data_IF_285753045987
#
_entry.id   IF_285753045987
#
_cell.length_a   1.000
_cell.length_b   1.000
_cell.length_c   1.000
_cell.angle_alpha   90.00
_cell.angle_beta   90.00
_cell.angle_gamma   90.00
#
_symmetry.space_group_name_H-M   'P 1'
#
loop_
_entity.id
_entity.type
_entity.pdbx_description
1 polymer ?
#
# COMPACT_ATOMS: atom_id res chain seq x y z
N UNK A 1 14.48 -15.38 53.54
CA UNK A 1 14.57 -15.71 51.95
C UNK A 1 14.42 -15.33 50.90
N UNK A 2 15.38 -14.58 50.49
CA UNK A 2 15.25 -13.35 49.26
C UNK A 2 15.11 -13.62 47.91
N UNK A 3 13.90 -14.08 47.21
CA UNK A 3 13.79 -14.66 45.99
C UNK A 3 14.50 -13.46 44.73
N UNK A 4 15.16 -12.94 44.69
CA UNK A 4 15.52 -11.99 43.61
C UNK A 4 15.29 -12.83 41.94
N UNK A 5 14.14 -12.54 41.19
CA UNK A 5 13.34 -12.71 40.26
C UNK A 5 14.38 -11.86 39.08
N UNK A 6 15.15 -12.63 37.86
CA UNK A 6 16.25 -11.78 37.28
C UNK A 6 15.21 -10.98 36.04
N UNK A 7 15.01 -9.97 36.46
CA UNK A 7 14.60 -8.90 35.66
C UNK A 7 13.96 -8.82 34.21
N UNK A 8 12.73 -8.37 34.09
CA UNK A 8 12.00 -8.45 33.03
C UNK A 8 12.25 -6.95 32.01
N UNK A 9 13.28 -7.62 31.24
CA UNK A 9 13.73 -5.87 31.02
C UNK A 9 13.05 -5.46 29.34
N UNK A 10 12.93 -4.65 29.20
CA UNK A 10 11.53 -3.95 28.30
C UNK A 10 12.33 -3.18 27.14
N UNK A 11 12.71 -3.61 26.02
CA UNK A 11 13.55 -2.89 25.38
C UNK A 11 12.66 -2.07 24.40
N UNK A 12 13.14 -0.77 24.24
CA UNK A 12 12.58 0.14 23.54
C UNK A 12 13.16 0.90 22.59
N UNK A 13 12.77 0.87 21.40
CA UNK A 13 13.79 1.55 20.37
C UNK A 13 13.17 2.61 19.93
N UNK A 14 14.02 4.08 19.54
CA UNK A 14 13.25 5.27 19.98
C UNK A 14 14.49 5.75 18.32
N UNK A 15 13.58 6.50 17.49
CA UNK A 15 14.12 6.77 16.33
C UNK A 15 14.58 8.53 16.46
N UNK A 16 15.42 8.77 16.78
CA UNK A 16 15.96 10.70 16.78
C UNK A 16 16.49 11.09 15.58
N UNK A 17 15.35 11.33 14.59
CA UNK A 17 16.13 12.44 13.76
C UNK A 17 16.45 14.03 14.12
N UNK A 18 17.49 14.27 14.18
CA UNK A 18 17.97 15.71 13.83
C UNK A 18 19.84 15.50 14.41
N UNK A 19 20.41 15.40 12.71
CA UNK A 19 21.33 17.04 12.71
C UNK A 19 21.67 16.65 11.63
N UNK A 20 21.33 17.85 10.49
CA UNK A 20 21.67 18.39 9.38
C UNK A 20 22.91 18.96 9.78
N UNK A 21 23.88 18.33 9.12
CA UNK A 21 25.42 19.47 9.05
C UNK A 21 26.03 19.95 8.02
N UNK A 22 25.65 20.69 7.61
CA UNK A 22 26.00 21.23 6.09
C UNK A 22 27.44 21.74 6.63
N UNK A 23 28.71 20.65 6.20
CA UNK A 23 29.94 21.13 6.26
C UNK A 23 30.37 21.84 4.68
N UNK A 24 31.19 22.71 5.11
CA UNK A 24 31.65 23.74 3.91
C UNK A 24 33.41 23.14 3.40
N UNK A 25 33.41 23.36 1.79
CA UNK A 25 34.77 22.97 1.32
C UNK A 25 35.01 21.69 0.78
N UNK A 26 35.55 21.58 -0.23
CA UNK A 26 36.09 22.13 -1.26
C UNK A 26 35.93 22.05 -3.13
N UNK A 27 35.64 23.30 -4.02
CA UNK A 27 35.31 23.06 -5.21
C UNK A 27 34.35 21.99 -5.58
N UNK A 28 33.58 23.22 -6.89
CA UNK A 28 32.03 22.62 -7.49
C UNK A 28 31.18 22.59 -6.30
N UNK A 29 29.98 23.36 -6.78
CA UNK A 29 29.02 23.80 -5.94
C UNK A 29 27.46 22.52 -6.16
N UNK A 30 27.92 21.67 -5.04
CA UNK A 30 26.77 20.83 -5.31
C UNK A 30 26.76 21.05 -3.96
N UNK A 31 25.36 20.85 -3.36
CA UNK A 31 24.76 21.04 -2.32
C UNK A 31 24.60 19.19 -1.73
N UNK A 32 25.07 18.86 -0.52
CA UNK A 32 24.48 17.59 -0.27
C UNK A 32 23.27 17.67 0.89
N UNK A 33 22.00 17.12 0.85
CA UNK A 33 21.89 16.78 2.07
C UNK A 33 22.00 15.62 2.55
N UNK A 34 22.72 15.12 3.72
CA UNK A 34 23.06 14.24 4.24
C UNK A 34 21.92 14.08 5.66
N UNK A 35 21.34 12.83 5.37
CA UNK A 35 20.34 12.07 6.46
C UNK A 35 20.93 11.09 7.22
N UNK A 36 21.41 10.98 8.11
CA UNK A 36 21.75 9.69 8.88
C UNK A 36 20.56 9.18 9.97
N UNK A 37 20.18 7.85 9.93
CA UNK A 37 19.11 7.72 11.02
C UNK A 37 19.95 6.88 12.06
N UNK A 38 19.46 7.80 13.40
CA UNK A 38 20.10 7.15 14.19
C UNK A 38 19.47 6.43 15.17
N UNK A 39 19.50 5.29 15.46
CA UNK A 39 18.51 4.12 15.90
C UNK A 39 19.15 4.19 17.82
N UNK A 40 18.77 4.64 18.56
CA UNK A 40 18.65 4.26 19.81
C UNK A 40 18.03 3.13 20.37
N UNK A 41 18.73 2.26 21.08
CA UNK A 41 17.94 1.17 21.37
C UNK A 41 18.24 1.17 23.02
N UNK A 42 17.66 1.43 23.66
CA UNK A 42 16.96 1.78 25.65
C UNK A 42 16.92 0.79 26.20
N UNK A 43 17.65 0.26 26.90
CA UNK A 43 16.70 -0.88 27.75
C UNK A 43 16.07 0.10 29.71
N UNK A 44 15.11 -0.47 29.69
CA UNK A 44 14.51 0.39 30.77
C UNK A 44 14.12 -1.17 31.77
N UNK A 45 14.47 -0.75 33.21
CA UNK A 45 14.00 -1.78 34.39
C UNK A 45 12.76 -1.15 35.02
N UNK A 46 12.26 -2.61 35.18
CA UNK A 46 10.77 -2.27 36.09
C UNK A 46 11.32 -3.00 36.68
N UNK A 47 10.74 -2.56 37.96
CA UNK A 47 10.84 -2.66 39.56
C UNK A 47 9.59 -2.69 40.12
N UNK A 48 8.95 -4.44 40.95
CA UNK A 48 7.94 -4.44 41.78
C UNK A 48 8.49 -4.35 43.07
N UNK A 49 7.58 -3.35 43.59
CA UNK A 49 8.01 -2.65 45.13
C UNK A 49 6.69 -3.61 45.77
N UNK A 50 7.18 -3.63 46.94
CA UNK A 50 6.47 -4.26 48.07
C UNK A 50 5.18 -4.13 48.32
N UNK A 51 4.89 -3.14 48.13
CA UNK A 51 2.97 -2.67 47.94
C UNK A 51 2.36 -3.57 46.60
N UNK A 52 3.29 -4.40 45.60
CA UNK A 52 3.12 -4.60 44.58
C UNK A 52 2.53 -3.62 43.80
N UNK A 53 2.97 -2.49 43.83
CA UNK A 53 3.25 -1.48 42.44
C UNK A 53 4.62 -1.41 41.84
N UNK A 54 4.55 -1.51 40.34
CA UNK A 54 5.58 -1.25 39.41
C UNK A 54 6.02 0.15 39.42
N UNK A 55 7.48 0.21 39.79
CA UNK A 55 8.55 1.63 39.44
C UNK A 55 8.94 1.35 38.03
N UNK A 56 9.16 2.21 36.98
CA UNK A 56 10.13 2.23 36.02
C UNK A 56 11.18 2.74 36.00
N UNK A 57 12.53 2.69 35.58
CA UNK A 57 13.61 2.80 35.73
C UNK A 57 14.10 4.17 34.70
N UNK A 58 14.85 5.17 34.71
CA UNK A 58 14.92 5.92 34.04
C UNK A 58 15.88 4.81 32.53
N UNK A 59 15.35 5.24 31.83
CA UNK A 59 15.85 4.77 30.21
C UNK A 59 17.77 4.70 30.20
N UNK A 60 18.31 3.57 29.80
CA UNK A 60 19.42 3.33 29.75
C UNK A 60 20.15 2.88 28.27
N UNK A 61 21.19 3.90 27.53
CA UNK A 61 21.28 3.28 25.80
C UNK A 61 21.73 2.37 26.20
N UNK A 62 21.69 1.34 25.73
CA UNK A 62 22.61 -0.09 25.45
C UNK A 62 23.19 -0.61 24.01
N UNK A 63 22.45 0.69 22.94
CA UNK A 63 22.77 0.38 21.80
C UNK A 63 22.61 1.66 21.01
N UNK A 64 23.54 2.63 20.00
CA UNK A 64 23.21 3.00 18.84
C UNK A 64 23.26 2.32 17.89
N UNK A 65 23.23 2.69 16.61
CA UNK A 65 23.37 2.63 15.45
C UNK A 65 23.17 3.51 14.77
N UNK A 66 24.48 3.91 14.24
CA UNK A 66 24.10 5.59 13.12
C UNK A 66 23.88 4.43 11.50
N UNK A 67 22.88 4.70 11.08
CA UNK A 67 22.76 4.34 9.46
C UNK A 67 23.11 5.51 8.57
N UNK A 68 24.18 5.91 8.12
CA UNK A 68 24.72 6.92 7.31
C UNK A 68 23.95 6.61 5.75
N UNK A 69 23.36 8.22 5.80
CA UNK A 69 22.67 8.48 4.45
C UNK A 69 23.29 8.48 3.39
N UNK A 70 23.09 8.15 2.02
CA UNK A 70 23.07 8.50 0.74
C UNK A 70 23.55 9.85 0.68
N UNK A 71 24.54 10.71 0.33
CA UNK A 71 24.42 11.79 0.12
C UNK A 71 23.60 12.58 -1.07
N UNK A 72 22.20 13.50 -1.23
CA UNK A 72 21.78 13.53 -2.35
C UNK A 72 21.93 14.58 -2.84
N UNK A 73 22.56 14.95 -4.05
CA UNK A 73 23.06 16.30 -4.66
C UNK A 73 20.72 17.15 -4.51
N UNK A 74 21.35 18.31 -4.40
CA UNK A 74 19.89 19.33 -4.38
C UNK A 74 20.76 20.37 -5.52
N UNK A 75 19.32 20.37 -6.26
CA UNK A 75 19.92 22.08 -7.16
C UNK A 75 19.45 23.24 -6.45
N UNK A 76 20.09 24.14 -6.73
CA UNK A 76 19.64 25.57 -5.40
C UNK A 76 19.60 26.29 -6.78
N UNK A 77 18.50 26.99 -5.98
CA UNK A 77 17.76 28.25 -7.01
C UNK A 77 18.81 29.28 -6.97
N UNK A 78 18.60 30.03 -8.58
CA UNK A 78 19.83 30.87 -9.12
C UNK A 78 19.20 32.02 -8.45
N UNK A 79 20.50 32.94 -7.44
CA UNK A 79 20.27 34.35 -7.37
C UNK A 79 21.41 35.15 -7.42
N UNK A 80 21.73 36.60 -7.45
CA UNK A 80 22.69 37.11 -7.64
C UNK A 80 23.68 37.24 -7.39
N UNK A 81 25.00 37.48 -8.07
CA UNK A 81 26.19 37.65 -7.27
C UNK A 81 26.65 38.53 -7.26
N UNK A 82 27.61 38.58 -5.97
CA UNK A 82 28.50 40.08 -5.17
C UNK A 82 29.88 39.73 -4.73
N UNK A 83 30.87 39.97 -5.12
CA UNK A 83 32.25 39.90 -5.22
C UNK A 83 33.08 39.93 -3.69
N UNK A 84 34.13 39.27 -3.21
CA UNK A 84 34.91 39.58 -2.57
C UNK A 84 36.35 38.74 -2.35
N UNK A 85 37.49 38.79 -2.22
CA UNK A 85 38.59 37.62 -2.12
C UNK A 85 38.80 37.90 -0.74
N UNK A 86 39.92 36.62 -0.71
CA UNK A 86 39.85 35.32 0.34
C UNK A 86 41.36 35.80 1.81
N UNK A 87 41.08 34.51 2.68
CA UNK A 87 42.11 34.13 3.72
C UNK A 87 41.86 32.96 4.35
N UNK A 88 43.30 32.34 4.98
CA UNK A 88 43.53 31.19 4.39
C UNK A 88 43.87 29.53 5.35
N UNK A 89 44.08 28.89 4.67
CA UNK A 89 44.32 27.58 5.19
C UNK A 89 44.65 27.67 6.59
N UNK A 90 44.36 26.65 7.59
CA UNK A 90 45.74 25.50 7.87
C UNK A 90 45.15 23.82 7.70
N UNK A 91 46.66 23.15 7.41
CA UNK A 91 46.76 21.75 7.24
C UNK A 91 46.26 20.72 8.85
N UNK A 92 45.73 19.66 8.83
CA UNK A 92 47.08 18.55 9.00
C UNK A 92 45.72 16.73 9.04
N UNK A 93 46.68 16.29 8.64
CA UNK A 93 46.39 14.62 8.62
C UNK A 93 45.60 13.89 9.92
N UNK A 94 45.18 12.99 9.61
CA UNK A 94 45.57 11.78 9.58
C UNK A 94 45.27 10.45 9.81
N UNK A 95 45.56 8.94 8.97
CA UNK A 95 45.10 7.63 9.07
C UNK A 95 43.81 7.22 8.84
N UNK A 96 44.10 5.79 7.99
CA UNK A 96 42.92 4.94 8.45
C UNK A 96 43.49 3.68 8.60
N UNK A 97 42.79 3.20 9.38
CA UNK A 97 42.94 1.35 10.20
C UNK A 97 41.58 0.68 9.38
N UNK A 98 41.93 -0.59 9.30
CA UNK A 98 40.98 -1.78 8.35
C UNK A 98 40.21 -2.20 9.36
N UNK A 99 38.77 -2.78 9.61
CA UNK A 99 38.01 -3.55 9.97
C UNK A 99 38.31 -5.25 9.79
N UNK A 100 38.40 -5.95 10.59
CA UNK A 100 37.99 -8.17 10.45
C UNK A 100 36.98 -8.07 10.52
N UNK A 101 36.15 -8.43 9.34
CA UNK A 101 35.08 -9.44 9.62
C UNK A 101 35.14 -11.21 10.28
N UNK A 102 34.57 -11.22 11.53
CA UNK A 102 34.00 -12.68 11.08
C UNK A 102 32.52 -12.67 11.15
N UNK A 103 32.19 -14.10 10.35
CA UNK A 103 30.88 -14.74 10.43
C UNK A 103 30.26 -15.46 11.76
N UNK A 104 29.13 -15.37 11.79
CA UNK A 104 28.37 -16.72 12.68
C UNK A 104 27.22 -17.31 11.86
N UNK A 105 27.34 -18.22 11.61
CA UNK A 105 26.16 -19.34 11.15
C UNK A 105 25.21 -19.84 12.24
N UNK A 106 23.53 -20.44 11.92
CA UNK A 106 23.27 -19.98 13.13
C UNK A 106 21.99 -21.52 13.43
N UNK A 107 21.81 -22.00 14.51
CA UNK A 107 21.17 -22.60 15.50
C UNK A 107 19.73 -22.62 15.50
N UNK A 108 18.72 -23.61 15.37
CA UNK A 108 17.56 -24.30 15.29
C UNK A 108 17.78 -24.53 16.73
N UNK A 109 16.05 -24.77 17.25
CA UNK A 109 15.28 -25.91 17.07
C UNK A 109 13.88 -25.02 17.93
N UNK A 110 12.98 -25.78 17.76
CA UNK A 110 11.45 -25.65 18.06
C UNK A 110 11.16 -27.21 19.33
N UNK A 111 10.56 -26.19 20.14
CA UNK A 111 9.56 -27.36 20.98
C UNK A 111 8.31 -26.97 20.97
N UNK A 112 7.15 -27.15 20.49
CA UNK A 112 5.87 -26.71 20.83
C UNK A 112 5.04 -28.12 20.88
N UNK A 113 4.10 -28.37 22.28
CA UNK A 113 3.41 -29.12 22.74
C UNK A 113 1.57 -28.86 22.98
N UNK A 114 1.05 -29.78 21.72
CA UNK A 114 -0.16 -29.09 21.88
C UNK A 114 -1.39 -30.05 22.50
N UNK A 115 -2.04 -29.72 23.31
CA UNK A 115 -3.20 -30.26 23.92
C UNK A 115 -4.43 -30.73 22.74
N UNK A 116 -4.92 -31.68 23.25
CA UNK A 116 -5.93 -32.82 22.49
C UNK A 116 -6.92 -32.16 23.39
N UNK A 117 -8.31 -32.07 22.12
CA UNK A 117 -9.54 -32.95 23.06
C UNK A 117 -10.56 -32.32 21.41
N UNK A 118 -11.25 -33.82 21.66
CA UNK A 118 -11.90 -34.43 20.21
C UNK A 118 -13.37 -34.17 20.78
N UNK A 119 -14.37 -33.57 19.30
CA UNK A 119 -15.41 -33.80 19.93
C UNK A 119 -16.09 -33.92 18.23
N UNK A 120 -16.51 -35.03 18.04
CA UNK A 120 -16.72 -35.44 16.49
C UNK A 120 -18.55 -34.61 16.49
N UNK A 121 -18.88 -34.15 15.23
CA UNK A 121 -19.88 -33.93 15.01
C UNK A 121 -20.59 -35.28 14.27
N UNK A 122 -22.30 -35.61 14.69
CA UNK A 122 -22.91 -36.55 14.17
C UNK A 122 -23.29 -36.42 12.68
N UNK A 123 -23.09 -37.25 11.86
CA UNK A 123 -23.77 -37.34 10.31
C UNK A 123 -25.15 -37.83 10.27
N UNK A 124 -26.37 -36.98 10.26
CA UNK A 124 -27.55 -37.71 9.80
C UNK A 124 -27.85 -37.42 8.68
N UNK A 125 -28.11 -38.55 7.24
CA UNK A 125 -28.80 -38.31 6.23
C UNK A 125 -30.10 -38.32 5.99
N UNK A 126 -30.32 -37.19 5.20
CA UNK A 126 -31.64 -37.68 4.61
C UNK A 126 -32.36 -37.12 2.89
N UNK A 127 -32.60 -38.33 2.86
CA UNK A 127 -33.25 -38.50 1.53
C UNK A 127 -33.55 -37.49 0.52
N UNK A 128 -33.01 -37.34 -1.00
CA UNK A 128 -33.21 -36.90 -2.33
C UNK A 128 -34.47 -37.91 -2.72
N UNK A 129 -35.23 -36.64 -2.84
CA UNK A 129 -36.80 -36.77 -3.46
C UNK A 129 -36.65 -36.94 -5.09
N UNK A 130 -37.03 -37.79 -5.98
CA UNK A 130 -36.59 -37.77 -7.50
C UNK A 130 -38.12 -36.86 -7.91
N UNK A 131 -37.92 -35.88 -8.65
CA UNK A 131 -38.80 -35.17 -9.18
C UNK A 131 -39.44 -35.54 -10.42
N UNK A 132 -39.75 -36.09 -11.87
CA UNK A 132 -39.75 -36.03 -12.67
C UNK A 132 -40.76 -35.03 -13.56
N UNK A 133 -40.62 -34.01 -14.18
CA UNK A 133 -41.61 -33.37 -15.04
C UNK A 133 -41.23 -33.78 -16.77
N UNK A 134 -42.30 -33.44 -17.34
CA UNK A 134 -41.91 -34.44 -19.11
C UNK A 134 -41.90 -33.38 -19.96
N UNK A 135 -41.29 -34.11 -21.30
CA UNK A 135 -40.66 -33.64 -22.26
C UNK A 135 -42.23 -33.11 -23.04
N UNK A 136 -42.13 -31.76 -23.03
CA UNK A 136 -43.10 -31.22 -23.84
C UNK A 136 -42.74 -30.21 -25.01
N UNK A 137 -43.02 -30.62 -26.43
CA UNK A 137 -42.26 -29.87 -27.49
C UNK A 137 -42.78 -28.74 -28.03
N UNK A 138 -42.09 -27.04 -27.91
CA UNK A 138 -42.73 -26.35 -28.34
C UNK A 138 -41.33 -25.57 -29.39
N UNK A 139 -41.95 -25.20 -30.51
CA UNK A 139 -41.55 -24.32 -31.50
C UNK A 139 -40.92 -23.03 -30.51
N UNK A 140 -39.70 -22.81 -31.13
CA UNK A 140 -39.38 -21.23 -30.60
C UNK A 140 -38.83 -20.00 -31.98
N UNK A 141 -39.83 -19.47 -31.77
CA UNK A 141 -39.29 -18.52 -32.42
C UNK A 141 -37.87 -17.75 -32.88
N UNK A 142 -37.70 -17.15 -33.73
CA UNK A 142 -36.19 -16.71 -33.70
C UNK A 142 -36.15 -15.49 -32.49
N UNK A 143 -35.11 -15.80 -32.02
CA UNK A 143 -34.04 -14.48 -30.84
C UNK A 143 -33.68 -13.78 -31.59
N UNK A 144 -34.24 -12.50 -31.44
CA UNK A 144 -33.63 -11.17 -32.30
C UNK A 144 -32.32 -10.86 -31.29
N UNK A 145 -30.76 -11.10 -32.38
CA UNK A 145 -29.65 -11.21 -31.60
C UNK A 145 -29.85 -9.63 -31.26
N UNK A 146 -30.17 -9.23 -30.36
CA UNK A 146 -29.76 -7.75 -29.50
C UNK A 146 -28.09 -7.35 -29.64
N UNK A 147 -27.57 -7.10 -30.90
CA UNK A 147 -26.00 -6.49 -30.93
C UNK A 147 -25.78 -6.26 -29.61
N UNK A 148 -24.82 -7.11 -28.61
CA UNK A 148 -24.16 -5.99 -27.46
C UNK A 148 -24.02 -5.00 -27.81
N UNK A 149 -24.20 -3.43 -27.40
CA UNK A 149 -23.66 -3.09 -27.57
C UNK A 149 -22.51 -2.83 -26.05
N UNK A 150 -20.94 -2.50 -26.52
CA UNK A 150 -19.77 -2.86 -25.85
C UNK A 150 -20.13 -1.46 -25.04
N UNK A 151 -21.01 -1.52 -24.05
CA UNK A 151 -20.91 -0.24 -22.99
C UNK A 151 -19.80 -0.54 -22.16
N UNK A 152 -18.84 0.81 -22.38
CA UNK A 152 -17.68 0.84 -21.09
C UNK A 152 -17.74 0.10 -19.83
N UNK A 153 -17.11 -0.74 -19.34
CA UNK A 153 -17.31 -0.90 -18.04
C UNK A 153 -16.90 -0.35 -17.17
N UNK A 154 -16.32 0.82 -17.51
CA UNK A 154 -15.84 2.44 -16.75
C UNK A 154 -15.05 1.99 -15.28
N UNK A 155 -14.43 0.48 -15.49
CA UNK A 155 -14.01 0.22 -14.25
C UNK A 155 -12.33 0.49 -13.86
N UNK A 156 -11.56 1.36 -15.79
CA UNK A 156 -10.68 1.48 -15.57
C UNK A 156 -10.34 2.53 -15.12
N UNK A 157 -9.26 2.44 -14.08
CA UNK A 157 -8.75 3.97 -13.16
C UNK A 157 -6.70 4.57 -13.79
N UNK A 158 -7.02 5.43 -13.60
CA UNK A 158 -5.26 5.97 -13.77
C UNK A 158 -4.61 5.85 -12.13
N UNK A 159 -3.74 5.34 -11.76
CA UNK A 159 -2.70 5.68 -10.71
C UNK A 159 -1.90 6.70 -11.01
N UNK A 160 -1.08 7.91 -10.87
CA UNK A 160 -0.38 8.82 -10.98
C UNK A 160 0.15 9.53 -10.02
N UNK A 161 1.29 10.13 -10.11
CA UNK A 161 1.63 11.25 -9.68
C UNK A 161 2.00 12.44 -10.06
N UNK A 162 2.21 12.94 -11.85
CA UNK A 162 1.95 13.64 -12.36
C UNK A 162 0.22 13.87 -13.05
N UNK A 163 -0.22 14.70 -12.59
CA UNK A 163 -1.49 15.36 -13.32
C UNK A 163 -1.50 15.35 -14.92
N UNK A 164 -1.11 16.42 -15.42
CA UNK A 164 -0.45 16.67 -16.18
C UNK A 164 -0.42 15.44 -17.38
N UNK A 165 -0.18 14.37 -17.05
CA UNK A 165 0.24 12.96 -18.12
C UNK A 165 -1.25 12.39 -18.39
N UNK A 166 -2.30 13.16 -17.47
CA UNK A 166 -3.44 12.31 -17.39
C UNK A 166 -4.63 13.17 -18.83
N UNK A 167 -4.46 13.88 -19.37
CA UNK A 167 -4.96 14.43 -20.74
C UNK A 167 -4.06 13.37 -21.86
N UNK A 168 -3.29 12.36 -21.63
CA UNK A 168 -3.20 11.60 -22.82
C UNK A 168 -4.24 10.58 -23.20
N UNK A 169 -5.12 10.47 -21.98
CA UNK A 169 -6.07 9.33 -21.49
C UNK A 169 -7.70 10.01 -21.92
N UNK A 170 -7.39 11.19 -21.92
CA UNK A 170 -9.14 11.95 -22.24
C UNK A 170 -10.09 11.29 -23.68
N UNK A 171 -8.82 9.96 -24.47
CA UNK A 171 -9.94 9.89 -25.40
C UNK A 171 -10.31 8.27 -24.76
N UNK A 172 -10.34 7.64 -23.84
CA UNK A 172 -9.92 6.80 -23.41
C UNK A 172 -11.60 6.46 -22.44
N UNK A 173 -12.19 6.20 -23.42
CA UNK A 173 -13.93 6.44 -22.74
C UNK A 173 -14.12 4.95 -21.59
N UNK A 174 -13.20 3.80 -21.50
CA UNK A 174 -13.40 2.85 -20.38
C UNK A 174 -12.60 3.42 -19.05
N UNK A 175 -11.78 4.86 -19.30
CA UNK A 175 -11.11 5.63 -18.26
C UNK A 175 -11.46 6.46 -17.62
N UNK A 176 -12.24 6.02 -15.95
CA UNK A 176 -13.57 7.13 -15.58
C UNK A 176 -13.03 7.39 -14.29
N UNK A 177 -11.98 7.02 -13.75
CA UNK A 177 -11.63 7.95 -12.57
C UNK A 177 -9.98 7.73 -12.08
N UNK A 178 -9.24 8.20 -11.05
CA UNK A 178 -7.83 8.60 -11.25
C UNK A 178 -8.10 8.54 -9.24
N UNK A 179 -6.73 8.22 -8.99
CA UNK A 179 -6.01 8.56 -7.75
C UNK A 179 -4.49 8.76 -7.86
N UNK A 180 -3.38 9.37 -6.80
CA UNK A 180 -2.43 9.60 -6.68
C UNK A 180 -1.69 9.19 -5.34
N UNK A 181 -2.34 8.23 -4.33
CA UNK A 181 -1.49 7.75 -2.86
C UNK A 181 -2.20 9.26 -2.27
N UNK A 182 -2.59 10.19 -2.32
CA UNK A 182 -2.61 11.39 -2.18
C UNK A 182 -4.30 11.44 -1.13
N UNK A 183 -4.13 12.82 -0.19
CA UNK A 183 -5.86 12.97 -0.05
C UNK A 183 -5.78 14.06 -1.01
N UNK A 184 -5.07 14.74 -1.90
CA UNK A 184 -5.30 16.19 -2.47
C UNK A 184 -4.95 15.30 -4.06
N UNK A 185 -5.32 16.05 -5.06
CA UNK A 185 -4.76 16.64 -6.44
C UNK A 185 -5.26 17.84 -6.99
N UNK A 186 -4.04 18.34 -7.81
CA UNK A 186 -4.07 19.68 -8.91
C UNK A 186 -5.63 19.35 -9.74
N UNK A 187 -5.55 20.06 -10.66
CA UNK A 187 -6.68 20.13 -11.55
C UNK A 187 -6.32 18.67 -12.32
N UNK A 188 -7.63 17.90 -12.77
CA UNK A 188 -7.44 16.72 -12.81
C UNK A 188 -8.54 17.15 -14.76
N UNK A 189 -8.57 16.53 -15.79
CA UNK A 189 -9.24 16.59 -16.75
C UNK A 189 -10.35 15.81 -16.23
N UNK A 190 -11.88 16.56 -16.90
CA UNK A 190 -13.08 16.65 -16.28
C UNK A 190 -14.10 15.60 -16.28
N UNK A 191 -13.46 14.08 -17.43
CA UNK A 191 -13.69 12.84 -17.33
C UNK A 191 -13.49 11.73 -16.59
N UNK A 192 -12.58 12.24 -15.41
CA UNK A 192 -11.93 11.60 -14.28
C UNK A 192 -12.44 12.16 -12.79
N UNK A 193 -12.86 10.82 -12.71
CA UNK A 193 -13.32 11.03 -10.93
C UNK A 193 -12.02 11.09 -10.03
N UNK A 194 -11.97 11.87 -9.59
CA UNK A 194 -10.63 11.89 -8.24
C UNK A 194 -11.20 11.00 -7.44
N UNK A 195 -10.28 10.06 -7.09
CA UNK A 195 -10.77 9.35 -5.62
C UNK A 195 -9.47 9.51 -4.44
N UNK A 196 -9.78 10.49 -3.19
CA UNK A 196 -8.58 10.37 -2.37
C UNK A 196 -8.34 9.68 -1.72
N UNK A 197 -6.92 9.59 -0.88
CA UNK A 197 -6.43 8.34 -0.56
C UNK A 197 -6.37 8.62 1.06
N UNK A 198 -6.30 8.27 2.14
CA UNK A 198 -5.63 8.67 3.24
C UNK A 198 -4.51 7.42 3.58
N UNK A 199 -3.41 8.10 3.12
CA UNK A 199 -1.90 6.89 2.96
C UNK A 199 -2.03 5.70 3.87
N UNK A 200 -1.84 6.96 5.34
CA UNK A 200 -1.61 6.16 6.83
C UNK A 200 -1.73 6.96 7.81
N UNK A 201 -0.83 6.90 8.91
CA UNK A 201 -1.82 7.08 10.33
C UNK A 201 -0.79 8.47 10.77
N UNK A 202 0.49 8.79 9.98
CA UNK A 202 0.73 10.05 10.21
C UNK A 202 0.72 11.16 10.26
N UNK A 203 0.80 12.13 10.73
CA UNK A 203 0.75 13.38 11.22
C UNK A 203 0.50 14.07 9.66
N UNK A 204 1.58 13.42 8.61
CA UNK A 204 1.20 14.72 7.73
C UNK A 204 0.55 13.83 6.70
N UNK A 205 0.24 12.62 6.92
CA UNK A 205 -1.25 12.30 6.02
C UNK A 205 -2.61 12.46 6.71
N UNK A 206 -2.84 12.46 7.95
CA UNK A 206 -4.07 13.13 8.96
C UNK A 206 -4.53 14.38 9.00
N UNK A 207 -4.17 14.83 8.97
CA UNK A 207 -3.64 16.44 9.26
C UNK A 207 -4.66 17.38 8.50
N UNK A 208 -4.85 17.22 7.05
CA UNK A 208 -5.27 17.93 6.13
C UNK A 208 -6.48 16.74 5.68
N UNK A 209 -6.95 15.46 5.96
CA UNK A 209 -7.72 14.75 5.54
C UNK A 209 -9.16 15.22 5.51
N UNK A 210 -9.57 15.41 6.54
CA UNK A 210 -10.80 15.75 6.53
C UNK A 210 -11.30 16.59 6.07
N UNK A 211 -10.48 17.94 5.73
CA UNK A 211 -11.15 19.21 4.56
C UNK A 211 -10.71 18.65 3.27
N UNK A 212 -9.46 17.88 2.92
CA UNK A 212 -9.04 16.92 1.23
C UNK A 212 -10.49 16.30 1.07
N UNK A 213 -11.32 15.61 2.23
CA UNK A 213 -12.27 14.87 2.04
C UNK A 213 -13.35 15.61 1.30
N UNK A 214 -13.71 16.90 2.07
CA UNK A 214 -14.88 17.42 1.81
C UNK A 214 -14.80 18.13 0.54
N UNK A 215 -13.55 18.98 0.58
CA UNK A 215 -12.69 18.63 -0.81
C UNK A 215 -13.46 18.14 -2.25
N UNK A 216 -13.03 17.12 -1.86
CA UNK A 216 -13.19 15.87 -2.83
C UNK A 216 -14.74 15.42 -3.27
N UNK A 217 -15.46 14.97 -2.21
CA UNK A 217 -16.58 15.41 -2.03
C UNK A 217 -17.57 16.16 -2.73
N UNK A 218 -17.00 17.11 -2.97
CA UNK A 218 -17.97 18.65 -3.23
C UNK A 218 -17.69 18.54 -4.83
N UNK A 219 -16.27 18.23 -5.14
CA UNK A 219 -16.03 17.98 -6.73
C UNK A 219 -16.63 16.45 -7.23
N UNK A 220 -17.35 15.88 -6.38
CA UNK A 220 -18.04 14.63 -6.97
C UNK A 220 -17.27 13.72 -6.89
N UNK A 221 -16.38 13.50 -5.87
CA UNK A 221 -15.94 11.91 -5.36
C UNK A 221 -16.87 11.12 -4.43
N UNK A 222 -16.77 9.91 -4.81
CA UNK A 222 -18.04 9.06 -4.60
C UNK A 222 -17.13 7.70 -3.64
N UNK A 223 -15.53 7.88 -3.88
CA UNK A 223 -15.27 6.87 -2.58
C UNK A 223 -13.99 7.44 -2.27
N UNK A 224 -13.24 6.96 -0.90
CA UNK A 224 -12.62 7.58 -0.34
C UNK A 224 -11.64 6.10 0.02
N UNK A 225 -10.42 6.39 -0.89
CA UNK A 225 -9.24 4.99 -0.05
C UNK A 225 -8.95 4.93 1.07
N UNK A 226 -8.46 4.01 1.99
CA UNK A 226 -7.66 4.11 3.25
C UNK A 226 -6.19 3.84 2.43
N UNK A 227 -5.68 3.25 4.27
CA UNK A 227 -4.14 3.21 4.36
C UNK A 227 -3.36 2.24 2.99
N UNK A 228 -1.94 2.50 2.60
CA UNK A 228 -1.21 2.54 1.47
C UNK A 228 -0.15 1.14 1.80
N UNK A 229 -0.94 -0.17 1.37
CA UNK A 229 0.56 -1.25 1.86
C UNK A 229 0.47 -1.08 3.18
N UNK A 230 -0.70 -1.10 4.37
CA UNK A 230 0.03 -0.84 5.86
C UNK A 230 0.25 -2.52 6.39
N UNK A 231 -0.03 -3.80 5.33
CA UNK A 231 0.72 -5.03 5.92
C UNK A 231 2.54 -4.51 5.79
N UNK A 232 3.19 -3.57 4.95
CA UNK A 232 4.31 -3.24 4.27
C UNK A 232 5.65 -2.78 5.06
N UNK A 233 6.21 -2.76 5.81
CA UNK A 233 7.34 -1.85 6.21
C UNK A 233 7.88 -1.06 5.29
N UNK A 234 7.84 -0.86 4.20
CA UNK A 234 8.36 0.49 3.47
C UNK A 234 6.96 1.29 3.00
N UNK A 235 6.25 1.32 3.92
CA UNK A 235 4.71 1.85 3.30
C UNK A 235 3.82 2.14 4.78
N UNK A 236 2.77 2.26 5.06
CA UNK A 236 2.08 2.88 5.70
C UNK A 236 2.46 1.68 7.09
N UNK A 237 2.94 1.05 7.20
CA UNK A 237 3.41 0.02 8.30
C UNK A 237 2.63 -0.15 9.03
N UNK A 238 1.40 0.01 9.45
CA UNK A 238 0.34 -0.22 10.43
C UNK A 238 0.28 -1.80 10.84
N UNK A 239 -0.03 -2.36 12.24
CA UNK A 239 -0.84 -3.39 12.69
C UNK A 239 -2.18 -3.43 12.19
N UNK A 240 -3.04 -4.49 11.63
CA UNK A 240 -4.33 -4.81 11.70
C UNK A 240 -5.27 -3.97 12.68
N UNK A 241 -4.75 -3.89 13.75
CA UNK A 241 -5.39 -3.36 15.20
C UNK A 241 -5.59 -1.79 15.18
N UNK A 242 -4.42 -1.73 14.62
CA UNK A 242 -4.23 -0.22 14.54
C UNK A 242 -4.99 0.35 13.55
N UNK A 243 -4.74 -0.08 12.23
CA UNK A 243 -5.23 0.31 10.57
C UNK A 243 -6.79 0.48 11.45
N UNK A 244 -7.59 -0.40 12.13
CA UNK A 244 -8.51 -0.92 12.58
C UNK A 244 -9.29 0.24 13.46
N UNK A 245 -8.28 1.12 13.85
CA UNK A 245 -9.05 1.62 14.87
C UNK A 245 -8.50 3.21 14.01
N UNK A 246 -7.43 3.67 13.20
CA UNK A 246 -7.57 4.80 12.53
C UNK A 246 -8.31 4.72 11.57
N UNK A 247 -9.07 3.64 10.85
CA UNK A 247 -10.13 3.57 9.90
C UNK A 247 -11.67 3.65 10.82
N UNK A 248 -11.69 3.35 12.13
CA UNK A 248 -12.76 3.98 12.69
C UNK A 248 -12.66 5.68 12.94
N UNK A 249 -12.14 6.02 13.38
CA UNK A 249 -11.56 7.27 13.33
C UNK A 249 -11.54 8.74 12.49
N UNK A 250 -10.85 7.67 11.06
CA UNK A 250 -10.90 8.77 9.86
C UNK A 250 -11.72 8.88 8.65
N UNK A 251 -12.01 7.33 8.76
CA UNK A 251 -12.82 6.93 7.04
C UNK A 251 -14.43 6.98 7.81
N UNK A 252 -14.67 6.28 9.06
CA UNK A 252 -16.19 6.00 9.93
C UNK A 252 -16.67 6.97 9.37
N UNK A 253 -16.25 8.46 9.65
CA UNK A 253 -17.45 9.50 9.61
C UNK A 253 -17.96 9.40 8.53
N UNK A 254 -17.36 8.92 7.17
CA UNK A 254 -17.68 9.51 5.93
C UNK A 254 -18.72 8.46 5.33
N UNK A 255 -19.02 7.39 5.94
CA UNK A 255 -19.61 6.09 5.74
C UNK A 255 -21.42 6.51 5.14
N UNK A 256 -21.21 7.51 5.31
CA UNK A 256 -23.11 8.28 4.82
C UNK A 256 -23.10 8.92 3.45
N UNK A 257 -21.88 9.60 3.56
CA UNK A 257 -21.38 10.55 2.15
C UNK A 257 -20.55 9.82 1.04
N UNK A 258 -19.93 8.53 1.20
CA UNK A 258 -18.90 7.89 0.03
C UNK A 258 -18.78 6.82 0.45
N UNK A 259 -18.51 5.81 -0.89
CA UNK A 259 -18.06 4.99 -0.29
C UNK A 259 -17.04 4.88 0.18
N UNK A 260 -16.70 3.35 1.06
CA UNK A 260 -15.41 3.48 1.59
C UNK A 260 -14.58 2.17 1.14
N UNK A 261 -13.53 2.65 1.08
CA UNK A 261 -12.69 1.18 0.30
C UNK A 261 -11.34 1.03 1.72
N UNK A 262 -11.23 -0.42 2.10
CA UNK A 262 -10.16 -0.65 2.67
C UNK A 262 -9.38 -0.80 2.74
N UNK A 263 -7.55 -0.58 3.77
CA UNK A 263 -6.65 -0.53 3.17
C UNK A 263 -6.09 -1.68 2.22
N UNK A 264 -5.17 -0.92 1.55
CA UNK A 264 -4.98 -1.65 0.18
C UNK A 264 -3.61 -2.52 0.64
N UNK A 265 -3.82 -3.84 0.92
CA UNK A 265 -2.64 -4.95 1.00
C UNK A 265 -1.94 -5.33 -0.22
N UNK A 266 -0.27 -5.73 -0.12
CA UNK A 266 0.10 -6.02 -0.87
C UNK A 266 -0.01 -7.84 -1.21
N UNK A 267 0.40 -8.32 -2.52
CA UNK A 267 0.31 -9.49 -2.38
C UNK A 267 1.42 -10.47 -1.66
N UNK A 268 2.07 -9.84 -0.54
CA UNK A 268 2.69 -10.42 0.12
C UNK A 268 2.70 -11.85 0.68
N UNK A 269 3.15 -13.02 1.63
CA UNK A 269 2.86 -13.89 2.31
C UNK A 269 2.94 -13.63 3.72
N UNK A 270 2.62 -14.74 4.27
CA UNK A 270 3.09 -14.54 5.68
C UNK A 270 1.75 -13.80 6.61
N UNK A 271 2.66 -13.31 7.28
CA UNK A 271 1.31 -12.14 8.07
C UNK A 271 1.15 -10.32 7.00
N UNK A 272 1.76 -10.49 5.83
CA UNK A 272 1.60 -9.80 5.08
C UNK A 272 -0.31 -9.93 4.32
N UNK A 273 -0.88 -9.39 3.21
CA UNK A 273 -1.31 -9.30 1.80
C UNK A 273 -2.78 -10.01 2.58
N UNK A 274 -3.04 -10.69 2.17
CA UNK A 274 -4.34 -12.07 2.39
C UNK A 274 -4.55 -11.85 4.05
N UNK A 275 -3.88 -12.25 4.80
CA UNK A 275 -3.60 -12.85 6.13
C UNK A 275 -3.99 -11.47 6.90
N UNK A 276 -2.94 -10.11 6.84
CA UNK A 276 -3.07 -8.99 7.62
C UNK A 276 -4.72 -8.65 7.06
N UNK A 277 -5.46 -8.58 5.95
CA UNK A 277 -6.31 -8.18 5.55
C UNK A 277 -7.95 -8.99 6.23
N UNK A 278 -7.52 -10.28 6.16
CA UNK A 278 -8.76 -10.58 7.10
C UNK A 278 -8.70 -10.57 8.42
N UNK A 279 -7.47 -10.49 9.18
CA UNK A 279 -7.39 -9.94 10.56
C UNK A 279 -7.67 -8.18 10.99
N UNK A 280 -7.69 -7.27 9.86
CA UNK A 280 -8.43 -6.13 9.54
C UNK A 280 -10.10 -6.35 9.68
N UNK A 281 -10.35 -7.09 8.69
CA UNK A 281 -11.81 -7.07 8.54
C UNK A 281 -12.42 -8.06 9.55
N UNK A 282 -11.66 -8.62 10.45
CA UNK A 282 -12.06 -9.26 11.41
C UNK A 282 -12.33 -8.31 13.00
N UNK A 283 -11.04 -7.78 13.04
CA UNK A 283 -11.26 -6.28 13.82
C UNK A 283 -12.04 -5.53 14.13
N UNK A 284 -12.01 -4.83 12.86
CA UNK A 284 -13.24 -3.77 12.05
C UNK A 284 -14.63 -4.18 12.04
N UNK A 285 -15.17 -5.36 12.84
CA UNK A 285 -16.56 -6.12 12.58
C UNK A 285 -17.39 -4.50 12.94
N UNK A 286 -17.55 -3.68 13.05
CA UNK A 286 -18.33 -2.51 12.66
C UNK A 286 -18.17 -1.03 11.94
N UNK A 287 -16.94 -1.49 11.25
CA UNK A 287 -16.90 -0.80 10.35
C UNK A 287 -17.43 -0.97 9.05
N UNK A 288 -17.78 0.47 8.54
CA UNK A 288 -18.77 0.58 6.89
C UNK A 288 -17.36 -0.06 6.05
N UNK A 289 -17.21 -0.98 5.18
CA UNK A 289 -16.24 -0.92 4.33
C UNK A 289 -17.20 -1.87 3.16
N UNK A 290 -17.33 -0.50 2.38
CA UNK A 290 -18.23 -1.11 0.88
C UNK A 290 -17.31 -1.79 -0.28
N UNK A 291 -15.80 -1.63 -0.14
CA UNK A 291 -14.98 -2.12 -1.00
C UNK A 291 -13.83 -2.51 -0.69
N UNK A 292 -13.27 -3.48 -1.35
CA UNK A 292 -11.95 -4.18 -0.62
C UNK A 292 -10.64 -3.94 -2.07
N UNK A 293 -9.41 -3.16 -1.41
CA UNK A 293 -8.38 -2.38 -1.72
C UNK A 293 -7.51 -3.68 -2.49
N UNK A 294 -6.70 -3.81 -3.43
CA UNK A 294 -6.11 -5.19 -3.24
C UNK A 294 -4.40 -4.35 -4.42
N UNK A 295 -3.24 -4.92 -3.72
CA UNK A 295 -2.41 -4.80 -4.77
C UNK A 295 -1.73 -6.24 -5.51
N UNK A 296 -1.22 -6.39 -6.58
CA UNK A 296 -0.20 -6.98 -7.00
C UNK A 296 0.56 -7.08 -7.70
N UNK A 297 1.91 -8.06 -7.46
CA UNK A 297 3.48 -7.50 -8.28
C UNK A 297 4.07 -9.00 -7.64
N UNK A 298 3.70 -9.65 -9.46
CA UNK A 298 4.32 -10.89 -9.01
C UNK A 298 4.51 -11.11 -10.55
N UNK A 299 5.05 -10.49 -11.54
CA UNK A 299 4.87 -10.94 -13.09
C UNK A 299 4.19 -10.83 -13.87
N UNK A 300 3.77 -11.68 -15.42
CA UNK A 300 3.20 -11.55 -15.78
C UNK A 300 1.93 -13.02 -16.23
N UNK A 301 2.00 -13.77 -15.07
CA UNK A 301 1.13 -14.99 -14.78
C UNK A 301 -0.12 -14.76 -14.52
N UNK A 302 -0.99 -14.10 -15.58
CA UNK A 302 -2.68 -13.57 -15.40
C UNK A 302 -3.17 -15.07 -14.88
N UNK A 303 -2.95 -16.12 -14.50
CA UNK A 303 -3.57 -17.51 -14.08
C UNK A 303 -3.80 -17.09 -12.37
N UNK A 304 -2.32 -16.72 -11.98
CA UNK A 304 -1.82 -16.57 -10.80
C UNK A 304 -2.79 -15.26 -10.30
N UNK A 305 -2.85 -14.07 -11.15
CA UNK A 305 -3.57 -13.11 -10.97
C UNK A 305 -5.08 -13.70 -10.56
N UNK A 306 -5.55 -14.13 -11.37
CA UNK A 306 -7.06 -14.27 -11.78
C UNK A 306 -7.51 -15.29 -10.38
N UNK A 307 -6.19 -16.40 -9.87
CA UNK A 307 -6.56 -17.27 -8.73
C UNK A 307 -6.20 -16.21 -7.21
N UNK A 308 -5.62 -15.46 -7.25
CA UNK A 308 -5.18 -14.41 -6.60
C UNK A 308 -6.51 -13.83 -6.03
N UNK A 309 -6.58 -13.18 -6.81
CA UNK A 309 -8.26 -12.22 -6.78
C UNK A 309 -9.60 -12.50 -6.46
N UNK A 310 -9.66 -13.86 -6.92
CA UNK A 310 -10.59 -15.22 -5.90
C UNK A 310 -10.26 -15.13 -4.47
N UNK A 311 -9.11 -14.96 -4.40
CA UNK A 311 -9.08 -15.54 -2.48
C UNK A 311 -8.85 -14.14 -2.14
N UNK A 312 -8.33 -13.46 -2.80
CA UNK A 312 -8.57 -11.71 -2.25
C UNK A 312 -10.12 -12.01 -2.16
N UNK A 313 -11.20 -11.75 -3.01
CA UNK A 313 -12.27 -11.34 -2.74
C UNK A 313 -13.09 -12.01 -1.42
N UNK A 314 -12.55 -13.85 -1.29
CA UNK A 314 -12.85 -14.14 -0.12
C UNK A 314 -12.61 -13.42 1.26
N UNK A 315 -10.91 -13.44 1.27
CA UNK A 315 -10.30 -12.69 2.52
C UNK A 315 -10.92 -11.49 2.69
N UNK A 316 -11.74 -10.61 1.90
CA UNK A 316 -12.34 -9.02 1.70
C UNK A 316 -13.78 -9.49 2.77
N UNK A 317 -14.06 -10.62 2.99
CA UNK A 317 -15.52 -10.95 3.45
C UNK A 317 -16.69 -10.69 2.14
N UNK A 318 -15.84 -11.01 0.74
CA UNK A 318 -16.69 -11.55 -0.47
C UNK A 318 -17.54 -9.78 -0.93
N UNK A 319 -16.72 -8.70 -0.54
CA UNK A 319 -17.13 -7.39 -1.11
C UNK A 319 -16.46 -6.90 -2.46
N UNK A 320 -17.26 -5.96 -3.35
CA UNK A 320 -16.25 -5.39 -4.76
C UNK A 320 -14.76 -5.28 -4.56
N UNK A 321 -14.03 -5.67 -5.49
CA UNK A 321 -12.79 -5.31 -5.24
C UNK A 321 -12.47 -4.45 -5.94
N UNK A 322 -11.14 -3.53 -5.49
CA UNK A 322 -10.30 -2.14 -6.25
C UNK A 322 -9.23 -2.72 -6.31
N UNK A 323 -8.60 -3.34 -7.81
CA UNK A 323 -7.10 -3.35 -7.57
C UNK A 323 -6.75 -1.96 -8.16
N UNK A 324 -6.53 -1.83 -7.20
CA UNK A 324 -5.45 -0.31 -6.88
C UNK A 324 -4.61 -0.33 -7.50
N UNK A 325 -3.29 -1.71 -7.56
CA UNK A 325 -1.98 -1.42 -8.66
C UNK A 325 -2.45 -3.27 -8.73
N UNK A 326 -1.88 -2.96 -10.07
CA UNK A 326 -1.03 -4.13 -10.46
C UNK A 326 -0.14 -3.83 -11.54
N UNK A 327 0.75 -4.93 -11.91
CA UNK A 327 1.84 -4.48 -12.61
C UNK A 327 2.29 -5.67 -13.01
N UNK A 328 2.83 -6.17 -14.34
CA UNK A 328 3.50 -7.30 -15.32
C UNK A 328 5.00 -6.68 -15.09
N UNK A 329 5.97 -7.68 -14.72
CA UNK A 329 7.36 -7.44 -15.32
C UNK A 329 7.51 -8.21 -16.51
N UNK A 330 8.45 -7.40 -17.57
CA UNK A 330 8.83 -8.25 -18.08
C UNK A 330 8.97 -7.41 -19.43
N UNK A 331 9.05 -7.95 -20.81
CA UNK A 331 9.03 -6.59 -22.11
C UNK A 331 7.87 -5.65 -21.94
N UNK A 332 8.27 -4.98 -22.55
CA UNK A 332 7.04 -4.33 -23.47
C UNK A 332 5.34 -5.04 -24.18
N UNK A 333 5.81 -6.43 -24.76
CA UNK A 333 4.87 -7.42 -25.59
C UNK A 333 4.48 -8.59 -24.06
N UNK A 334 5.33 -8.61 -23.42
CA UNK A 334 4.86 -9.57 -22.19
C UNK A 334 3.41 -9.06 -21.32
N UNK A 335 4.45 -7.77 -21.12
CA UNK A 335 3.43 -6.49 -20.28
C UNK A 335 2.08 -6.35 -20.78
N UNK A 336 2.37 -5.88 -22.40
CA UNK A 336 0.83 -5.75 -22.93
C UNK A 336 -0.09 -6.93 -23.30
N UNK A 337 0.48 -7.98 -23.21
CA UNK A 337 -0.03 -9.86 -23.51
C UNK A 337 -0.90 -10.08 -22.10
N UNK A 338 -0.03 -9.73 -20.80
CA UNK A 338 -0.74 -9.94 -19.43
C UNK A 338 -1.94 -8.48 -19.49
N UNK A 339 -1.70 -7.40 -19.69
CA UNK A 339 -2.59 -6.48 -20.02
C UNK A 339 -3.77 -6.93 -20.41
N UNK A 340 -3.86 -7.27 -21.54
CA UNK A 340 -5.13 -7.90 -22.42
C UNK A 340 -5.41 -8.85 -21.77
N UNK A 341 -5.48 -10.10 -21.30
CA UNK A 341 -5.43 -11.09 -20.78
C UNK A 341 -6.67 -10.59 -20.01
N UNK A 342 -5.69 -9.66 -18.73
CA UNK A 342 -6.35 -9.41 -17.81
C UNK A 342 -7.53 -8.62 -17.22
N UNK A 343 -7.17 -7.53 -18.05
CA UNK A 343 -8.39 -6.53 -17.94
C UNK A 343 -9.83 -7.02 -18.69
N UNK A 344 -9.46 -7.69 -20.21
CA UNK A 344 -10.80 -8.11 -20.64
C UNK A 344 -11.84 -9.20 -19.64
N UNK A 345 -10.62 -9.81 -18.74
CA UNK A 345 -11.30 -11.07 -17.05
C UNK A 345 -11.91 -9.84 -16.39
N UNK A 346 -11.08 -8.77 -15.60
CA UNK A 346 -11.55 -7.95 -14.63
C UNK A 346 -12.69 -7.52 -15.37
N UNK A 347 -12.91 -6.47 -16.80
CA UNK A 347 -14.22 -5.84 -17.20
C UNK A 347 -15.23 -7.13 -16.70
N UNK A 348 -15.06 -8.43 -17.22
CA UNK A 348 -16.39 -9.19 -17.44
C UNK A 348 -16.58 -10.16 -15.85
N UNK A 349 -15.68 -9.50 -15.10
CA UNK A 349 -15.66 -10.25 -13.36
C UNK A 349 -16.57 -8.89 -12.21
N UNK A 350 -17.46 -10.12 -12.31
CA UNK A 350 -18.75 -8.81 -11.12
C UNK A 350 -18.39 -8.53 -9.94
N UNK A 351 -17.38 -8.77 -9.63
CA UNK A 351 -16.72 -8.75 -8.01
C UNK A 351 -15.87 -7.50 -8.23
N UNK A 352 -15.02 -7.52 -9.45
CA UNK A 352 -13.89 -6.40 -9.60
C UNK A 352 -14.73 -5.44 -9.69
N UNK A 353 -14.57 -4.26 -9.32
CA UNK A 353 -15.43 -3.18 -9.53
C UNK A 353 -14.51 -1.47 -10.28
N UNK A 354 -13.09 -1.98 -9.55
CA UNK A 354 -12.26 -0.68 -10.19
C UNK A 354 -11.08 -1.23 -9.84
N UNK A 355 -10.26 -0.99 -11.18
CA UNK A 355 -8.86 -1.23 -11.44
C UNK A 355 -7.31 -0.18 -12.22
N UNK A 356 -6.80 -0.27 -11.41
CA UNK A 356 -5.49 0.65 -11.97
C UNK A 356 -3.99 -0.14 -12.12
N UNK A 357 -3.35 -0.31 -13.47
CA UNK A 357 -2.79 -0.53 -13.36
C UNK A 357 -1.03 1.19 -12.74
N UNK A 358 -0.18 -0.21 -12.13
CA UNK A 358 1.11 0.86 -11.71
C UNK A 358 1.71 0.75 -13.42
N UNK A 359 2.05 2.44 -13.15
CA UNK A 359 0.94 3.71 -13.18
C UNK A 359 1.41 4.59 -14.33
N UNK A 360 0.35 5.45 -14.29
CA UNK A 360 0.64 6.94 -15.24
C UNK A 360 2.24 7.68 -15.11
N UNK A 361 3.71 7.48 -15.91
CA UNK A 361 4.38 8.26 -15.53
C UNK A 361 5.00 7.60 -17.05
N UNK A 362 5.72 8.93 -17.05
CA UNK A 362 6.52 8.52 -18.38
C UNK A 362 7.64 7.61 -18.64
N UNK A 363 7.68 7.01 -19.79
CA UNK A 363 8.37 5.68 -20.08
C UNK A 363 7.94 4.40 -19.25
N UNK A 364 6.68 4.66 -18.78
CA UNK A 364 5.58 3.47 -18.44
C UNK A 364 4.41 3.68 -19.36
N UNK A 365 3.54 3.89 -19.08
CA UNK A 365 2.18 4.06 -19.97
C UNK A 365 2.09 5.56 -21.08
N UNK A 366 2.90 6.39 -20.19
CA UNK A 366 2.92 7.41 -21.19
C UNK A 366 4.34 7.93 -22.15
N UNK A 367 4.53 8.39 -22.99
CA UNK A 367 5.33 8.88 -23.84
C UNK A 367 5.60 10.05 -24.66
N UNK A 368 6.33 11.60 -23.19
CA UNK A 368 5.92 12.81 -23.63
C UNK A 368 4.21 13.18 -23.45
N UNK A 369 3.96 13.29 -24.24
CA UNK A 369 2.53 13.95 -24.17
C UNK A 369 1.36 12.60 -24.59
N UNK A 370 2.13 11.71 -25.30
CA UNK A 370 1.25 10.69 -25.96
C UNK A 370 1.24 9.52 -24.95
N UNK A 371 0.40 8.46 -25.09
CA UNK A 371 0.28 6.70 -24.75
C UNK A 371 1.59 6.30 -25.36
N UNK A 372 1.89 5.41 -24.52
CA UNK A 372 3.17 4.71 -24.43
C UNK A 372 2.64 3.51 -25.46
N UNK A 373 3.24 2.45 -26.33
CA UNK A 373 2.66 1.20 -26.87
C UNK A 373 2.24 0.52 -25.23
N UNK A 374 1.98 0.31 -24.27
CA UNK A 374 1.93 -0.05 -23.13
C UNK A 374 0.68 0.61 -22.43
N UNK A 375 0.60 2.30 -22.79
CA UNK A 375 -0.52 3.05 -22.57
C UNK A 375 -1.38 3.04 -23.69
N UNK A 376 -1.28 2.41 -24.84
CA UNK A 376 -2.33 2.54 -25.65
C UNK A 376 -2.94 1.17 -25.55
N UNK A 377 -2.27 -0.14 -24.93
CA UNK A 377 -3.10 -1.20 -24.52
C UNK A 377 -3.75 -1.11 -23.97
N UNK A 378 -3.35 -0.19 -22.61
CA UNK A 378 -4.02 -0.09 -21.20
C UNK A 378 -5.59 0.57 -21.78
N UNK A 379 -5.38 1.73 -22.51
CA UNK A 379 -6.48 2.42 -22.90
C UNK A 379 -7.37 1.88 -23.89
N UNK A 380 -6.77 1.20 -24.20
CA UNK A 380 -8.19 0.30 -25.46
C UNK A 380 -8.53 -0.76 -25.25
N UNK A 381 -10.43 -0.42 -25.09
CA UNK A 381 -10.83 -1.66 -24.69
C UNK A 381 -10.30 -3.07 -25.47
N UNK A 382 -10.53 -4.38 -25.00
CA UNK A 382 -10.11 -5.26 -25.49
C UNK A 382 -11.52 -5.79 -26.40
#
# INVERSE_FOLDING_TARGET
MRTTFSTLAVMASSLLVKEALAAPAIRARDYYLDTDNVIVTEEVWVTELADGSYATGAPVAVGTITIDGTPTTTEVPATPSTSSTPLPEPTTSSVVADAVFLEQTPSSTSIYIAPTTSEAPVVVPTTLESVVIPSTTTSAAPVATTAASSSSSGKRGLAYNDASLLSAFTSASDVTWAYNWGSTTSSIPSNFEYTPMLWGLLSGDTSNWAEAVETALAGGSTHLLAFNEPDYSGQANLGYAEAATGYLTYMQPYASKAKLVSPAVTNGGGEMGLTWLSNFISACSTCTIDKVAIHWYNGGDATAFKEYMAKAYTAGGNRPLWITEFEASGTDEEQAAFLTEVMAWMDETDYIERYAYFMVSEGNLVSGTSLSSLGSTYATSA
#
